data_IF_087330820956
#
_entry.id   IF_087330820956
#
_cell.length_a   1.000
_cell.length_b   1.000
_cell.length_c   1.000
_cell.angle_alpha   90.00
_cell.angle_beta   90.00
_cell.angle_gamma   90.00
#
_symmetry.space_group_name_H-M   'P 1'
#
loop_
_entity.id
_entity.type
_entity.pdbx_description
1 polymer ?
#
# COMPACT_ATOMS: atom_id res chain seq x y z
N UNK A 1 -22.81 -70.29 -28.75
CA UNK A 1 -21.46 -70.17 -28.09
C UNK A 1 -20.68 -69.70 -29.01
N UNK A 2 -20.02 -68.38 -29.31
CA UNK A 2 -19.17 -68.14 -28.08
C UNK A 2 -18.72 -66.78 -28.98
N UNK A 3 -18.69 -65.72 -27.46
CA UNK A 3 -18.06 -63.96 -28.03
C UNK A 3 -16.80 -64.00 -28.59
N UNK A 4 -16.20 -62.99 -29.56
CA UNK A 4 -14.90 -61.99 -29.30
C UNK A 4 -14.62 -60.86 -30.38
N UNK A 5 -15.10 -59.74 -30.38
CA UNK A 5 -14.60 -58.82 -29.56
C UNK A 5 -13.27 -58.38 -30.83
N UNK A 6 -13.33 -56.85 -30.93
CA UNK A 6 -12.78 -55.89 -31.55
C UNK A 6 -11.22 -55.57 -30.76
N UNK A 7 -10.22 -55.35 -31.70
CA UNK A 7 -9.46 -54.10 -30.83
C UNK A 7 -9.14 -53.17 -31.65
N UNK A 8 -8.89 -51.79 -31.36
CA UNK A 8 -8.67 -50.63 -32.63
C UNK A 8 -7.87 -49.56 -31.31
N UNK A 9 -6.59 -49.83 -31.84
CA UNK A 9 -5.44 -48.93 -31.14
C UNK A 9 -5.76 -47.11 -31.52
N UNK A 10 -6.03 -46.70 -30.54
CA UNK A 10 -6.28 -45.20 -30.49
C UNK A 10 -4.79 -44.48 -29.83
N UNK A 11 -4.23 -44.05 -31.02
CA UNK A 11 -2.75 -42.95 -30.28
C UNK A 11 -3.45 -41.87 -29.61
N UNK A 12 -2.77 -41.74 -28.12
CA UNK A 12 -3.10 -40.50 -27.61
C UNK A 12 -1.79 -39.67 -27.76
N UNK A 13 -1.92 -38.51 -28.68
CA UNK A 13 -0.81 -37.27 -28.32
C UNK A 13 -1.32 -36.73 -27.05
N UNK A 14 0.06 -36.42 -26.61
CA UNK A 14 -0.15 -35.80 -25.21
C UNK A 14 0.36 -33.99 -25.69
N UNK A 15 -0.46 -33.06 -25.74
CA UNK A 15 -0.71 -31.99 -26.18
C UNK A 15 -0.02 -31.29 -24.01
N UNK A 16 0.97 -30.59 -24.11
CA UNK A 16 1.78 -29.95 -23.27
C UNK A 16 1.17 -28.69 -22.73
N UNK A 17 0.17 -28.19 -21.97
CA UNK A 17 -0.16 -26.82 -22.05
C UNK A 17 0.65 -26.33 -20.60
N UNK A 18 1.71 -25.31 -21.77
CA UNK A 18 2.53 -24.50 -20.68
C UNK A 18 2.10 -23.94 -20.40
N UNK A 19 1.93 -23.99 -18.53
CA UNK A 19 1.07 -23.03 -17.55
C UNK A 19 1.51 -21.50 -17.81
N UNK A 20 0.92 -20.36 -18.34
CA UNK A 20 0.91 -18.97 -17.87
C UNK A 20 1.74 -18.57 -16.95
N UNK A 21 2.10 -18.57 -15.67
CA UNK A 21 2.25 -17.98 -14.76
C UNK A 21 2.28 -16.34 -14.69
N UNK A 22 0.83 -15.87 -14.14
CA UNK A 22 0.87 -14.77 -14.01
C UNK A 22 1.54 -13.65 -12.99
N UNK A 23 2.33 -12.95 -13.40
CA UNK A 23 3.47 -12.69 -12.01
C UNK A 23 2.62 -11.38 -11.30
N UNK A 24 2.45 -11.78 -9.61
CA UNK A 24 1.61 -10.79 -8.54
C UNK A 24 2.49 -9.59 -8.82
N UNK A 25 2.04 -8.22 -9.00
CA UNK A 25 2.16 -6.88 -9.03
C UNK A 25 2.05 -6.69 -7.09
N UNK A 26 3.14 -6.32 -6.69
CA UNK A 26 3.38 -6.79 -5.11
C UNK A 26 3.49 -5.17 -4.92
N UNK A 27 3.94 -3.66 -5.75
CA UNK A 27 4.08 -2.23 -5.35
C UNK A 27 3.58 -1.88 -6.39
N UNK A 28 2.99 -0.23 -6.03
CA UNK A 28 3.78 0.66 -7.47
C UNK A 28 4.10 2.12 -6.84
N UNK A 29 4.98 2.62 -7.57
CA UNK A 29 5.22 4.13 -7.26
C UNK A 29 5.52 4.86 -8.54
N UNK A 30 5.93 5.92 -8.13
CA UNK A 30 6.81 6.40 -9.15
C UNK A 30 8.00 6.82 -9.00
N UNK A 31 8.72 7.20 -10.24
CA UNK A 31 10.06 7.45 -10.70
C UNK A 31 10.15 8.53 -11.59
N UNK A 32 11.28 8.82 -11.22
CA UNK A 32 11.42 10.06 -12.47
C UNK A 32 13.35 9.95 -13.34
N UNK A 33 13.55 10.84 -14.56
CA UNK A 33 14.70 10.34 -15.22
C UNK A 33 16.11 11.18 -14.47
N UNK A 34 17.10 10.76 -13.69
CA UNK A 34 18.69 11.62 -13.16
C UNK A 34 18.87 11.57 -14.16
N UNK A 35 19.08 10.77 -15.40
CA UNK A 35 20.46 11.00 -16.68
C UNK A 35 19.58 10.71 -17.70
N UNK A 36 20.14 11.38 -18.67
CA UNK A 36 20.10 11.35 -20.02
C UNK A 36 20.30 9.59 -20.72
N UNK A 37 20.96 9.30 -20.17
CA UNK A 37 21.45 7.95 -20.69
C UNK A 37 20.59 6.45 -19.90
N UNK A 38 19.63 7.19 -19.01
CA UNK A 38 18.79 6.20 -18.46
C UNK A 38 18.42 6.08 -17.03
N UNK A 39 19.20 6.13 -16.52
CA UNK A 39 19.30 6.36 -14.79
C UNK A 39 17.81 7.10 -14.18
N UNK A 40 16.67 6.13 -13.53
CA UNK A 40 15.73 7.08 -12.80
C UNK A 40 16.21 6.64 -11.54
N UNK A 41 15.34 7.61 -11.25
CA UNK A 41 15.22 7.40 -8.93
C UNK A 41 13.88 6.95 -9.08
N UNK A 42 13.54 6.53 -7.67
CA UNK A 42 12.50 5.91 -6.97
C UNK A 42 12.58 6.00 -5.12
N UNK A 43 11.86 5.43 -4.95
CA UNK A 43 11.96 5.12 -3.40
C UNK A 43 12.36 3.70 -3.26
N UNK A 44 13.34 3.17 -2.30
CA UNK A 44 13.49 1.79 -1.96
C UNK A 44 12.33 0.90 -1.70
N UNK A 45 11.89 1.25 -0.88
CA UNK A 45 10.03 0.83 -0.65
C UNK A 45 9.23 0.04 -1.49
N UNK A 46 9.82 0.88 -2.69
CA UNK A 46 9.00 0.73 -4.36
C UNK A 46 9.19 -0.69 -5.12
N UNK A 47 10.85 -0.46 -4.77
CA UNK A 47 12.01 -1.70 -6.11
C UNK A 47 12.65 -2.40 -4.71
N UNK A 48 12.05 -2.75 -3.54
CA UNK A 48 12.79 -3.79 -2.66
C UNK A 48 11.75 -5.06 -2.71
N UNK A 49 12.57 -6.02 -3.25
CA UNK A 49 12.08 -7.35 -3.07
C UNK A 49 11.42 -7.84 -4.09
N UNK A 50 11.48 -6.74 -5.56
CA UNK A 50 11.17 -7.12 -6.86
C UNK A 50 11.57 -8.04 -7.24
N UNK A 51 11.06 -9.17 -7.97
CA UNK A 51 11.98 -9.99 -8.76
C UNK A 51 12.12 -9.10 -10.42
N UNK A 52 11.11 -8.56 -10.80
CA UNK A 52 10.76 -7.32 -11.85
C UNK A 52 10.66 -6.40 -11.44
N UNK A 53 11.41 -5.65 -11.86
CA UNK A 53 10.62 -4.38 -12.19
C UNK A 53 10.38 -3.82 -13.62
N UNK A 54 9.58 -3.51 -13.27
CA UNK A 54 9.00 -2.39 -15.04
C UNK A 54 8.80 -0.90 -14.88
N UNK A 55 9.08 -0.09 -15.58
CA UNK A 55 8.77 1.05 -16.08
C UNK A 55 7.87 1.41 -17.26
N UNK A 56 6.28 1.99 -16.61
CA UNK A 56 5.41 2.31 -17.35
C UNK A 56 5.73 3.04 -18.74
N UNK A 57 6.00 2.40 -20.17
CA UNK A 57 6.78 2.87 -21.37
C UNK A 57 7.55 3.10 -21.80
N UNK A 58 8.65 2.54 -20.60
CA UNK A 58 10.08 2.16 -20.92
C UNK A 58 10.54 0.52 -20.81
N UNK A 59 9.79 -0.30 -20.71
CA UNK A 59 10.10 -1.71 -20.36
C UNK A 59 10.50 -2.30 -18.83
N UNK A 60 11.08 -3.04 -19.09
CA UNK A 60 12.01 -3.52 -17.88
C UNK A 60 13.17 -3.26 -17.53
N UNK A 61 13.30 -2.49 -16.11
CA UNK A 61 14.44 -2.10 -15.56
C UNK A 61 15.55 -3.22 -15.01
N UNK A 62 16.59 -2.75 -14.90
CA UNK A 62 18.03 -3.43 -14.54
C UNK A 62 18.90 -3.12 -13.28
N UNK A 63 20.12 -3.07 -12.91
CA UNK A 63 20.82 -3.00 -11.98
C UNK A 63 20.29 -1.91 -10.17
N UNK A 64 19.06 -2.26 -10.41
CA UNK A 64 18.81 -1.66 -9.05
C UNK A 64 20.21 -1.42 -7.89
N UNK A 65 20.02 -0.31 -7.66
CA UNK A 65 20.82 0.24 -6.65
C UNK A 65 19.97 0.94 -5.74
N UNK A 66 20.69 0.34 -4.37
CA UNK A 66 19.08 0.43 -3.12
C UNK A 66 20.19 0.86 -1.72
N UNK A 67 19.39 2.49 -1.49
CA UNK A 67 19.68 2.81 0.11
C UNK A 67 18.38 2.80 0.67
N UNK A 68 18.21 1.83 1.03
CA UNK A 68 17.20 1.30 2.24
C UNK A 68 17.25 2.29 3.98
N UNK A 69 18.52 2.96 3.80
CA UNK A 69 18.29 3.93 5.10
C UNK A 69 18.01 4.88 4.48
N UNK A 70 17.91 5.70 3.54
CA UNK A 70 17.23 6.46 3.55
C UNK A 70 16.16 6.61 2.61
N UNK A 71 15.61 5.09 1.83
CA UNK A 71 14.71 5.13 1.13
C UNK A 71 14.55 5.58 -0.40
N UNK A 72 15.98 5.46 -1.16
CA UNK A 72 15.93 5.56 -2.22
C UNK A 72 16.49 4.80 -3.13
N UNK A 73 16.09 4.54 -4.05
CA UNK A 73 16.54 3.56 -5.02
C UNK A 73 17.35 4.51 -6.71
N UNK A 74 17.86 3.15 -7.43
CA UNK A 74 18.32 3.91 -8.50
C UNK A 74 18.14 2.86 -9.68
N UNK A 75 17.47 3.10 -10.62
CA UNK A 75 16.80 1.57 -11.30
C UNK A 75 17.63 2.17 -12.87
N UNK A 76 17.83 1.14 -13.87
CA UNK A 76 18.42 1.65 -14.84
C UNK A 76 17.31 0.73 -16.16
N UNK A 77 17.05 2.15 -17.29
CA UNK A 77 15.60 1.45 -18.41
C UNK A 77 16.98 1.52 -19.39
N UNK A 78 16.73 0.83 -20.66
CA UNK A 78 17.08 0.89 -22.06
C UNK A 78 16.01 2.38 -22.53
N UNK A 79 16.81 3.25 -23.04
CA UNK A 79 16.04 4.43 -23.99
C UNK A 79 16.08 4.53 -25.27
N UNK A 80 15.67 4.18 -26.24
CA UNK A 80 15.89 4.33 -27.40
C UNK A 80 16.37 5.74 -27.87
N UNK A 81 15.84 7.04 -27.16
CA UNK A 81 16.18 7.96 -26.96
C UNK A 81 16.34 8.71 -25.66
N UNK A 82 17.84 10.13 -25.59
CA UNK A 82 17.80 10.06 -24.24
C UNK A 82 17.03 11.25 -23.72
N UNK A 83 17.04 10.65 -22.19
CA UNK A 83 16.01 11.20 -21.17
C UNK A 83 16.06 12.27 -21.17
N UNK A 84 15.17 13.38 -20.33
CA UNK A 84 15.78 14.37 -19.63
C UNK A 84 15.47 14.36 -18.46
N UNK A 85 16.58 14.52 -18.09
CA UNK A 85 17.34 14.26 -16.44
C UNK A 85 16.45 15.88 -15.72
N UNK A 86 16.06 15.50 -14.41
CA UNK A 86 15.94 16.82 -13.33
C UNK A 86 16.81 17.22 -12.83
N UNK A 87 17.18 18.53 -12.51
CA UNK A 87 18.13 19.05 -12.38
C UNK A 87 17.78 19.84 -11.13
N UNK A 88 18.86 19.25 -9.94
CA UNK A 88 18.47 19.08 -8.13
C UNK A 88 18.50 20.66 -7.96
N UNK A 89 17.92 21.52 -7.09
CA UNK A 89 18.21 22.21 -6.67
C UNK A 89 19.78 22.72 -5.34
N UNK A 90 20.89 23.77 -5.70
CA UNK A 90 21.72 23.88 -4.93
C UNK A 90 21.33 24.45 -3.67
N UNK A 91 20.34 25.75 -3.81
CA UNK A 91 19.82 26.48 -2.58
C UNK A 91 19.38 25.73 -1.65
N UNK A 92 19.41 26.05 -0.09
CA UNK A 92 18.78 25.33 0.43
C UNK A 92 17.07 25.79 0.58
N UNK A 93 16.35 24.79 0.79
CA UNK A 93 15.12 25.04 0.77
C UNK A 93 14.48 26.06 1.95
N UNK A 94 13.15 26.69 1.73
CA UNK A 94 13.02 27.73 2.67
C UNK A 94 11.47 27.40 2.99
N UNK A 95 11.06 27.75 4.07
CA UNK A 95 10.03 27.60 4.85
C UNK A 95 8.43 28.31 3.64
N UNK A 96 7.75 27.93 3.45
CA UNK A 96 6.69 28.80 2.69
C UNK A 96 6.78 28.54 1.43
N UNK A 97 7.56 28.23 0.99
CA UNK A 97 8.43 28.16 -0.77
C UNK A 97 6.97 27.04 -1.20
N UNK A 98 6.56 27.36 -2.19
CA UNK A 98 5.79 26.94 -3.34
C UNK A 98 6.11 25.90 -4.29
N UNK A 99 5.54 24.77 -3.77
CA UNK A 99 5.88 23.54 -4.45
C UNK A 99 4.98 22.57 -5.64
N UNK A 100 5.40 22.12 -6.70
CA UNK A 100 4.65 20.74 -7.48
C UNK A 100 5.06 19.65 -7.27
N UNK A 101 4.23 18.47 -7.09
CA UNK A 101 4.27 17.45 -6.74
C UNK A 101 3.67 16.58 -7.66
N UNK A 102 4.10 15.46 -8.27
CA UNK A 102 4.08 14.66 -10.00
C UNK A 102 4.49 13.50 -9.51
N UNK A 103 3.34 12.22 -10.07
CA UNK A 103 3.42 11.08 -9.95
C UNK A 103 2.23 10.76 -10.59
N UNK A 104 2.27 9.22 -9.65
CA UNK A 104 0.78 8.31 -10.13
C UNK A 104 0.29 7.51 -9.06
N UNK A 105 0.12 8.58 -7.90
CA UNK A 105 -1.00 8.23 -6.89
C UNK A 105 -2.58 7.31 -7.78
N UNK A 106 -2.52 6.38 -7.03
CA UNK A 106 -3.79 5.54 -6.79
C UNK A 106 -3.49 5.06 -8.78
N UNK A 107 -2.91 4.89 -9.37
CA UNK A 107 -2.73 4.41 -11.09
C UNK A 107 -3.61 3.53 -10.99
N UNK A 108 -4.07 2.20 -10.16
CA UNK A 108 -4.58 1.23 -10.39
C UNK A 108 -5.93 1.42 -10.32
N UNK A 109 -6.76 2.16 -9.52
CA UNK A 109 -7.84 2.56 -8.89
C UNK A 109 -8.57 3.96 -9.69
N UNK A 110 -7.94 4.79 -10.14
CA UNK A 110 -8.40 6.09 -10.51
C UNK A 110 -8.22 6.17 -12.54
N UNK A 111 -7.37 7.13 -12.72
CA UNK A 111 -6.57 6.65 -14.24
C UNK A 111 -5.17 6.27 -14.10
N UNK A 112 -4.21 6.12 -15.24
CA UNK A 112 -3.16 5.59 -15.47
C UNK A 112 -2.24 6.91 -15.74
N UNK A 113 -2.77 7.85 -15.58
CA UNK A 113 -1.87 9.03 -16.27
C UNK A 113 -1.66 9.74 -14.96
N UNK A 114 -0.47 10.73 -15.69
CA UNK A 114 0.34 11.23 -14.14
C UNK A 114 -0.80 12.35 -13.88
N UNK A 115 -0.68 12.90 -12.26
CA UNK A 115 -1.33 13.60 -11.40
C UNK A 115 -0.09 14.74 -10.67
N UNK A 116 -0.72 15.76 -10.61
CA UNK A 116 0.18 16.58 -9.76
C UNK A 116 -0.78 17.70 -9.01
N UNK A 117 -0.17 17.59 -7.94
CA UNK A 117 -0.75 18.28 -6.48
C UNK A 117 0.22 19.65 -6.45
N UNK A 118 -0.33 20.58 -5.47
CA UNK A 118 0.21 21.74 -5.28
C UNK A 118 0.37 21.53 -3.85
N UNK A 119 1.63 22.36 -3.22
CA UNK A 119 1.36 22.82 -1.74
C UNK A 119 2.45 23.80 -1.57
N UNK A 120 3.14 23.61 -0.39
CA UNK A 120 4.28 24.73 0.19
C UNK A 120 5.27 23.48 0.98
N UNK A 121 6.46 23.82 1.43
CA UNK A 121 7.27 23.21 2.44
C UNK A 121 7.10 23.95 3.64
N UNK A 122 6.23 22.78 4.73
CA UNK A 122 5.77 23.23 5.98
C UNK A 122 6.75 23.49 6.77
N UNK A 123 7.73 22.44 6.83
CA UNK A 123 9.00 22.04 7.44
C UNK A 123 10.21 21.93 7.29
N UNK A 124 11.18 21.77 7.79
CA UNK A 124 12.40 22.33 7.46
C UNK A 124 13.16 20.24 7.90
N UNK A 125 11.98 19.37 8.72
CA UNK A 125 12.91 18.53 8.94
C UNK A 125 11.41 17.29 9.36
N UNK A 126 11.79 16.27 9.06
CA UNK A 126 10.69 15.02 9.12
C UNK A 126 10.23 14.58 10.57
N UNK A 127 9.71 13.87 10.92
CA UNK A 127 9.40 13.24 12.34
C UNK A 127 10.61 13.45 13.19
N UNK A 128 10.78 13.72 14.78
CA UNK A 128 11.76 14.18 15.79
C UNK A 128 12.90 14.55 15.18
N UNK A 129 12.60 15.59 14.31
CA UNK A 129 13.91 16.86 13.55
C UNK A 129 14.88 15.77 12.62
N UNK A 130 14.37 14.64 12.35
CA UNK A 130 15.32 13.70 10.71
C UNK A 130 15.12 15.43 9.80
N UNK A 131 16.56 15.65 9.89
CA UNK A 131 16.87 16.46 8.92
C UNK A 131 17.13 15.94 6.93
N UNK A 132 17.20 14.92 7.18
CA UNK A 132 16.61 14.04 5.92
C UNK A 132 15.56 14.34 5.08
N UNK A 133 14.67 15.01 5.80
CA UNK A 133 13.12 15.23 4.87
C UNK A 133 12.95 16.56 5.44
N UNK A 134 12.08 16.98 4.43
CA UNK A 134 11.20 18.38 4.19
C UNK A 134 9.38 17.93 5.03
N UNK A 135 9.02 18.86 5.14
CA UNK A 135 7.52 18.59 5.42
C UNK A 135 6.69 19.51 4.90
N UNK A 136 5.74 18.70 3.81
CA UNK A 136 5.33 19.27 2.64
C UNK A 136 3.43 19.36 2.91
N UNK A 137 2.51 20.39 2.35
CA UNK A 137 1.37 20.31 2.62
C UNK A 137 0.32 19.18 1.06
N UNK A 138 1.33 19.34 0.19
CA UNK A 138 0.63 19.07 -1.20
C UNK A 138 0.11 17.27 -0.72
N UNK A 139 -1.16 17.28 -0.89
CA UNK A 139 -1.69 15.79 -0.97
C UNK A 139 -0.97 14.43 -1.57
N UNK A 140 -0.23 13.50 -0.86
CA UNK A 140 0.42 12.19 -1.29
C UNK A 140 -0.37 11.58 -1.23
N UNK A 141 -0.60 10.16 -2.24
CA UNK A 141 -1.23 9.10 -1.85
C UNK A 141 -0.57 7.51 -2.38
N UNK A 142 -0.83 6.37 -1.93
CA UNK A 142 -0.08 5.08 -2.28
C UNK A 142 0.00 5.65 -4.01
N UNK A 143 0.97 5.05 -4.53
CA UNK A 143 1.62 5.23 -5.55
C UNK A 143 2.15 6.85 -6.02
N UNK A 144 2.22 7.86 -5.28
CA UNK A 144 2.98 8.96 -5.21
C UNK A 144 4.44 8.98 -4.96
N UNK A 145 4.86 7.71 -4.23
CA UNK A 145 6.34 7.70 -3.62
C UNK A 145 7.39 7.58 -4.53
N UNK A 146 8.18 8.06 -4.50
CA UNK A 146 9.38 8.04 -5.24
C UNK A 146 9.05 9.41 -6.45
N UNK A 147 8.11 10.36 -6.13
CA UNK A 147 7.47 11.24 -7.04
C UNK A 147 8.72 12.36 -7.26
N UNK A 148 8.61 13.21 -7.81
CA UNK A 148 9.58 14.70 -7.77
C UNK A 148 8.62 15.62 -6.80
N UNK A 149 9.60 16.34 -6.12
CA UNK A 149 9.02 17.90 -5.57
C UNK A 149 9.51 19.12 -6.37
N UNK A 150 9.00 19.60 -6.70
CA UNK A 150 9.94 20.57 -7.80
C UNK A 150 8.88 21.89 -6.96
N UNK A 151 10.14 23.09 -7.08
CA UNK A 151 9.94 24.49 -6.88
C UNK A 151 8.84 24.95 -8.38
N UNK A 152 8.80 26.26 -8.49
CA UNK A 152 8.40 27.24 -9.48
C UNK A 152 9.35 27.68 -9.87
N UNK A 153 10.77 27.43 -10.02
CA UNK A 153 11.74 27.44 -10.95
C UNK A 153 12.08 26.44 -11.52
N UNK A 154 11.58 25.47 -11.59
CA UNK A 154 11.85 24.43 -12.31
C UNK A 154 12.61 23.05 -11.67
N UNK A 155 13.09 23.23 -10.40
CA UNK A 155 14.32 22.40 -9.55
C UNK A 155 13.79 21.63 -8.72
N UNK A 156 14.55 20.27 -8.68
CA UNK A 156 13.88 18.96 -7.75
C UNK A 156 14.43 19.62 -6.15
N UNK A 157 13.38 19.67 -5.47
CA UNK A 157 13.44 20.15 -3.96
C UNK A 157 13.56 18.45 -3.30
N UNK A 158 12.53 17.98 -3.44
CA UNK A 158 13.03 16.43 -2.92
C UNK A 158 12.15 15.59 -3.74
N UNK A 159 11.77 14.21 -2.58
CA UNK A 159 11.15 12.84 -3.47
C UNK A 159 10.33 12.28 -2.50
N UNK A 160 9.25 12.22 -2.97
CA UNK A 160 7.88 12.43 -1.89
C UNK A 160 7.67 10.34 -1.52
N UNK A 161 7.28 11.12 -0.31
CA UNK A 161 7.64 9.51 1.03
C UNK A 161 5.92 9.12 1.26
N UNK A 162 5.40 8.50 0.32
CA UNK A 162 3.96 8.47 0.78
C UNK A 162 3.97 7.44 2.52
N UNK A 163 5.20 6.30 2.10
CA UNK A 163 5.26 5.56 3.65
C UNK A 163 5.59 6.05 4.61
N UNK A 164 6.04 6.76 4.82
CA UNK A 164 7.04 8.07 5.63
C UNK A 164 5.58 9.08 6.58
N UNK A 165 5.04 9.24 5.40
CA UNK A 165 3.28 10.13 5.44
C UNK A 165 2.76 9.59 6.60
N UNK A 166 2.51 7.64 5.87
CA UNK A 166 1.55 7.10 6.43
C UNK A 166 1.89 7.11 7.80
N UNK A 167 3.31 6.02 7.80
CA UNK A 167 4.43 6.13 9.39
C UNK A 167 3.63 7.08 10.59
N UNK A 168 4.28 8.42 10.05
CA UNK A 168 4.04 9.92 10.56
C UNK A 168 2.58 9.96 11.20
N UNK A 169 1.58 10.15 10.33
CA UNK A 169 -0.16 9.88 10.63
C UNK A 169 -0.48 8.39 11.68
N UNK A 170 0.68 7.59 11.61
CA UNK A 170 0.24 6.82 12.95
C UNK A 170 0.55 6.75 13.72
N UNK A 171 2.18 7.42 14.02
CA UNK A 171 3.16 7.96 14.86
C UNK A 171 2.04 8.76 15.50
N UNK A 172 1.45 10.00 15.09
CA UNK A 172 0.56 10.73 15.90
C UNK A 172 -0.50 10.41 16.12
N UNK A 173 -1.08 9.45 15.73
CA UNK A 173 -2.75 9.08 16.18
C UNK A 173 -3.70 9.89 16.13
N UNK A 174 -3.42 10.62 15.02
CA UNK A 174 -4.69 11.74 14.58
C UNK A 174 -4.48 11.53 13.30
N UNK A 175 -5.85 11.29 12.03
CA UNK A 175 -5.62 11.36 10.51
C UNK A 175 -5.53 13.15 9.99
N UNK A 176 -3.76 12.87 10.00
CA UNK A 176 -3.22 14.36 9.92
C UNK A 176 -3.51 14.99 8.61
N UNK A 177 -4.31 15.47 8.46
CA UNK A 177 -4.58 16.17 7.15
C UNK A 177 -3.28 17.23 6.50
N UNK A 178 -2.76 17.23 5.45
CA UNK A 178 -1.52 17.86 5.28
C UNK A 178 -0.56 17.97 5.46
N UNK A 179 -0.14 16.53 6.58
CA UNK A 179 1.39 16.41 7.20
C UNK A 179 1.71 15.26 5.91
N UNK A 180 2.48 15.54 4.93
CA UNK A 180 3.30 14.74 3.95
C UNK A 180 4.49 15.11 3.92
N UNK A 181 5.53 13.77 3.50
CA UNK A 181 6.92 14.46 3.63
C UNK A 181 7.79 13.92 2.19
N UNK A 182 8.66 14.73 1.95
CA UNK A 182 9.66 14.29 1.22
C UNK A 182 10.77 13.79 1.47
N UNK A 183 11.95 13.37 0.89
CA UNK A 183 13.63 12.64 1.22
C UNK A 183 14.13 14.34 0.61
N UNK A 184 14.86 15.20 0.99
CA UNK A 184 15.78 16.12 0.37
C UNK A 184 16.45 15.95 -0.86
N UNK A 185 16.38 16.71 -1.90
CA UNK A 185 17.08 16.49 -3.21
C UNK A 185 18.44 16.10 -2.93
N UNK A 186 19.37 17.18 -1.98
CA UNK A 186 20.44 17.25 -1.61
C UNK A 186 20.78 15.06 -1.20
N UNK A 187 20.16 14.54 0.01
CA UNK A 187 20.42 13.11 0.24
C UNK A 187 20.20 12.24 -1.28
N UNK A 188 19.67 12.71 -1.97
CA UNK A 188 19.44 11.78 -3.37
C UNK A 188 20.47 12.17 -4.24
N UNK A 189 20.88 13.84 -4.49
CA UNK A 189 22.10 13.82 -4.89
C UNK A 189 23.79 13.12 -4.26
N UNK A 190 23.53 13.25 -2.91
CA UNK A 190 24.97 12.36 -2.12
C UNK A 190 24.66 10.69 -2.70
N UNK A 191 23.33 10.53 -2.76
CA UNK A 191 23.33 8.88 -2.95
C UNK A 191 23.73 8.54 -4.54
N UNK A 192 23.33 9.75 -5.42
CA UNK A 192 24.03 9.02 -6.60
C UNK A 192 25.53 9.65 -6.77
N UNK A 193 26.23 9.94 -6.39
CA UNK A 193 27.57 10.63 -5.91
C UNK A 193 28.07 9.06 -5.15
N UNK A 194 27.53 8.63 -4.96
CA UNK A 194 28.41 6.96 -3.91
C UNK A 194 28.16 6.36 -4.81
N UNK A 195 27.02 6.19 -5.74
CA UNK A 195 26.55 5.28 -6.52
C UNK A 195 27.70 5.53 -8.33
N UNK A 196 28.68 6.93 -8.05
CA UNK A 196 29.20 7.16 -9.23
C UNK A 196 28.13 8.00 -10.44
N UNK A 197 26.86 8.14 -10.26
CA UNK A 197 25.96 8.68 -11.42
C UNK A 197 26.31 10.06 -10.85
N UNK A 198 26.52 10.97 -12.26
CA UNK A 198 26.42 12.21 -11.79
C UNK A 198 25.26 13.25 -11.75
N UNK A 199 24.61 13.85 -10.96
CA UNK A 199 23.84 14.17 -10.61
C UNK A 199 23.98 16.23 -11.64
N UNK A 200 22.65 16.35 -12.30
CA UNK A 200 22.84 17.71 -12.69
C UNK A 200 22.15 18.90 -11.31
N UNK A 201 22.92 19.90 -11.31
CA UNK A 201 22.01 20.35 -10.11
C UNK A 201 22.64 22.43 -10.80
N UNK A 202 21.47 22.89 -10.03
CA UNK A 202 21.55 24.87 -10.41
C UNK A 202 20.44 25.47 -9.63
N UNK A 203 20.59 26.17 -10.09
CA UNK A 203 19.98 27.15 -9.40
C UNK A 203 18.92 28.31 -10.31
N UNK A 204 17.64 29.18 -9.91
CA UNK A 204 17.29 30.01 -10.65
C UNK A 204 18.23 31.23 -11.58
N UNK A 205 18.19 31.47 -12.80
CA UNK A 205 19.18 32.43 -13.06
C UNK A 205 18.18 33.66 -12.44
N UNK A 206 18.94 35.06 -12.15
CA UNK A 206 18.72 36.23 -11.62
C UNK A 206 17.27 37.42 -12.30
N UNK A 207 17.37 36.93 -13.47
CA UNK A 207 15.96 37.03 -14.42
C UNK A 207 15.48 35.88 -14.89
N UNK A 208 14.93 35.09 -14.50
CA UNK A 208 13.81 34.11 -15.03
C UNK A 208 12.94 34.43 -14.22
N UNK A 209 12.05 34.32 -14.58
CA UNK A 209 10.50 34.23 -14.17
C UNK A 209 10.23 32.73 -13.57
N UNK A 210 9.03 33.27 -12.41
CA UNK A 210 9.10 31.81 -11.88
C UNK A 210 7.80 31.00 -12.89
N UNK A 211 7.77 29.50 -12.86
CA UNK A 211 6.81 28.88 -13.79
C UNK A 211 5.81 28.93 -12.96
N UNK A 212 4.66 28.61 -14.28
CA UNK A 212 3.19 28.77 -13.49
C UNK A 212 3.00 27.11 -13.13
N UNK A 213 2.08 26.17 -12.33
CA UNK A 213 2.00 24.85 -12.57
C UNK A 213 1.91 23.95 -13.49
N UNK A 214 1.25 25.28 -14.78
CA UNK A 214 0.84 24.07 -15.78
C UNK A 214 2.73 24.10 -16.43
N UNK A 215 3.31 25.47 -16.61
CA UNK A 215 4.45 25.30 -17.25
C UNK A 215 5.67 24.48 -16.34
N UNK A 216 5.13 24.09 -15.14
CA UNK A 216 6.01 22.77 -14.21
C UNK A 216 5.55 21.54 -14.83
N UNK A 217 4.82 21.18 -15.37
CA UNK A 217 4.14 20.38 -15.43
C UNK A 217 4.38 20.11 -16.71
N UNK A 218 4.46 20.65 -17.84
CA UNK A 218 4.93 20.45 -18.84
C UNK A 218 6.50 20.04 -19.36
N UNK A 219 6.82 20.87 -19.13
CA UNK A 219 8.40 20.45 -18.15
C UNK A 219 8.95 19.12 -17.67
N UNK A 220 8.08 18.70 -17.04
CA UNK A 220 8.70 17.85 -15.76
C UNK A 220 8.45 16.50 -16.26
N UNK A 221 6.54 16.51 -16.84
CA UNK A 221 6.18 15.20 -17.14
C UNK A 221 6.04 14.14 -17.57
N UNK A 222 7.21 14.18 -18.79
CA UNK A 222 7.85 13.70 -20.03
C UNK A 222 9.05 12.91 -19.42
N UNK A 223 9.40 13.08 -18.04
CA UNK A 223 11.04 12.62 -17.22
C UNK A 223 9.98 11.83 -16.18
N UNK A 224 9.07 12.04 -15.96
CA UNK A 224 8.33 11.04 -14.85
C UNK A 224 7.59 9.95 -15.68
N UNK A 225 7.99 8.89 -14.52
CA UNK A 225 7.16 7.18 -15.02
C UNK A 225 6.68 6.58 -14.29
N UNK A 226 5.68 5.60 -14.54
CA UNK A 226 5.11 4.82 -13.44
C UNK A 226 6.27 3.72 -13.09
N UNK A 227 6.29 3.43 -11.75
CA UNK A 227 7.33 1.95 -11.76
C UNK A 227 6.40 0.86 -10.69
N UNK A 228 6.65 -0.06 -11.10
CA UNK A 228 5.74 -1.33 -11.29
C UNK A 228 6.85 -2.62 -10.47
N UNK A 229 6.17 -2.78 -9.55
CA UNK A 229 7.52 -4.10 -8.93
C UNK A 229 6.68 -5.40 -8.77
N UNK A 230 7.18 -6.38 -9.33
CA UNK A 230 6.44 -7.92 -9.51
C UNK A 230 6.89 -8.63 -8.42
N UNK A 231 6.81 -9.61 -7.82
CA UNK A 231 6.95 -10.76 -7.09
C UNK A 231 7.41 -12.28 -7.97
N UNK A 232 8.09 -12.69 -7.39
CA UNK A 232 8.04 -14.13 -7.93
C UNK A 232 6.61 -15.06 -8.12
N UNK A 233 6.38 -15.44 -9.12
CA UNK A 233 5.61 -16.05 -9.71
C UNK A 233 5.80 -17.22 -8.39
N UNK A 234 4.40 -17.48 -7.50
CA UNK A 234 4.31 -18.23 -6.39
C UNK A 234 4.27 -19.54 -7.36
N UNK A 235 4.62 -20.74 -6.92
CA UNK A 235 4.40 -22.01 -7.28
C UNK A 235 3.34 -22.59 -6.14
N UNK A 236 2.39 -22.10 -6.80
CA UNK A 236 1.20 -22.64 -5.78
C UNK A 236 1.52 -23.81 -6.11
N UNK A 237 1.57 -24.67 -4.51
CA UNK A 237 1.49 -25.78 -4.35
C UNK A 237 -0.54 -26.47 -4.37
N UNK A 238 -1.07 -27.31 -5.43
CA UNK A 238 -2.35 -27.29 -5.42
C UNK A 238 -2.34 -27.79 -4.07
N UNK A 239 -3.90 -27.04 -3.52
CA UNK A 239 -4.21 -27.72 -2.42
C UNK A 239 -5.29 -29.08 -3.24
N UNK A 240 -5.20 -30.01 -2.30
CA UNK A 240 -5.72 -31.03 -2.77
C UNK A 240 -7.33 -30.97 -2.58
N UNK A 241 -7.99 -30.74 -3.42
CA UNK A 241 -9.60 -30.78 -3.07
C UNK A 241 -10.22 -31.95 -4.86
N UNK A 242 -10.81 -32.58 -3.95
CA UNK A 242 -11.43 -33.71 -4.76
C UNK A 242 -12.51 -33.21 -5.57
N UNK A 243 -12.45 -33.30 -6.86
CA UNK A 243 -13.32 -33.48 -8.13
C UNK A 243 -14.74 -32.37 -8.31
N UNK A 244 -14.35 -31.52 -8.91
CA UNK A 244 -14.90 -31.33 -9.92
C UNK A 244 -15.19 -30.59 -10.98
N UNK A 245 -15.93 -30.69 -11.56
CA UNK A 245 -16.15 -30.48 -13.48
C UNK A 245 -15.74 -28.76 -14.13
N UNK A 246 -14.61 -28.92 -15.18
CA UNK A 246 -14.76 -28.03 -16.10
C UNK A 246 -16.16 -27.16 -16.02
N UNK A 247 -15.70 -25.36 -16.00
CA UNK A 247 -16.20 -24.94 -17.27
C UNK A 247 -15.60 -23.31 -17.39
N UNK A 248 -15.67 -22.85 -18.30
CA UNK A 248 -15.06 -21.70 -19.18
C UNK A 248 -15.01 -20.25 -18.63
N UNK A 249 -14.35 -19.33 -18.83
CA UNK A 249 -14.70 -18.31 -18.26
C UNK A 249 -15.85 -17.24 -17.67
N UNK A 250 -15.55 -16.83 -16.88
CA UNK A 250 -17.06 -16.30 -16.29
C UNK A 250 -16.98 -14.79 -16.42
N UNK A 251 -18.13 -14.29 -17.20
CA UNK A 251 -18.33 -12.37 -16.99
C UNK A 251 -18.16 -12.41 -15.35
N UNK A 252 -17.78 -11.14 -15.90
CA UNK A 252 -17.41 -9.50 -14.04
C UNK A 252 -18.90 -9.89 -13.50
N UNK A 253 -19.39 -10.34 -12.51
CA UNK A 253 -20.70 -10.34 -11.64
C UNK A 253 -20.32 -8.95 -10.80
N UNK A 254 -21.46 -8.38 -10.80
CA UNK A 254 -21.16 -6.80 -9.82
C UNK A 254 -21.01 -7.24 -8.80
N UNK A 255 -20.53 -6.79 -7.77
CA UNK A 255 -19.97 -7.60 -6.53
C UNK A 255 -21.17 -7.37 -5.44
N UNK A 256 -21.84 -8.39 -5.14
CA UNK A 256 -22.92 -8.74 -4.04
C UNK A 256 -22.00 -8.66 -2.83
N UNK A 257 -22.57 -8.05 -1.71
CA UNK A 257 -22.37 -8.24 -0.45
C UNK A 257 -22.52 -9.52 0.22
N UNK A 258 -21.79 -10.21 0.73
CA UNK A 258 -21.79 -11.29 1.15
C UNK A 258 -22.04 -11.51 2.76
N UNK A 259 -23.07 -12.00 3.00
CA UNK A 259 -22.90 -11.65 4.58
C UNK A 259 -22.48 -12.39 5.56
N UNK A 260 -22.01 -12.03 6.43
CA UNK A 260 -21.49 -12.87 7.92
C UNK A 260 -21.85 -12.68 8.97
N UNK A 261 -22.70 -13.20 9.54
CA UNK A 261 -23.42 -13.08 10.97
C UNK A 261 -22.86 -13.92 11.65
N UNK A 262 -22.40 -12.93 12.98
CA UNK A 262 -21.72 -13.04 14.17
C UNK A 262 -20.41 -12.99 13.88
N UNK A 263 -20.05 -12.24 12.48
CA UNK A 263 -18.29 -11.72 12.45
C UNK A 263 -18.60 -10.22 12.58
N UNK A 264 -17.41 -9.50 12.87
CA UNK A 264 -17.23 -8.64 12.79
C UNK A 264 -15.96 -8.63 11.50
N UNK A 265 -16.09 -7.00 10.99
CA UNK A 265 -15.01 -6.87 9.50
C UNK A 265 -14.28 -5.74 9.90
N UNK A 266 -13.05 -6.50 9.69
CA UNK A 266 -11.47 -5.73 10.11
C UNK A 266 -11.15 -5.02 8.71
N UNK A 267 -11.37 -3.74 9.06
CA UNK A 267 -11.73 -2.92 7.94
C UNK A 267 -10.92 -1.72 8.53
N UNK A 268 -10.95 -0.43 7.59
CA UNK A 268 -11.00 0.92 7.89
C UNK A 268 -12.56 1.39 8.01
N UNK A 269 -12.83 2.50 8.59
CA UNK A 269 -14.25 2.67 8.43
C UNK A 269 -13.67 3.97 8.30
N UNK A 270 -14.75 4.38 7.20
CA UNK A 270 -14.78 6.00 6.43
C UNK A 270 -15.62 6.54 6.90
N UNK A 271 -16.84 5.86 7.55
CA UNK A 271 -18.18 6.29 7.40
C UNK A 271 -18.69 5.42 8.74
N UNK A 272 -19.62 6.12 9.97
CA UNK A 272 -20.37 5.44 10.86
C UNK A 272 -21.49 5.93 10.88
N UNK A 273 -22.83 4.97 10.61
CA UNK A 273 -24.21 6.03 10.15
C UNK A 273 -25.26 5.15 11.90
N UNK A 274 -25.70 6.11 12.65
CA UNK A 274 -26.16 5.83 13.97
C UNK A 274 -27.68 5.56 13.71
N UNK A 275 -28.18 4.32 14.19
CA UNK A 275 -30.07 4.83 14.40
C UNK A 275 -30.09 3.89 12.95
N UNK A 276 -29.47 3.31 12.20
CA UNK A 276 -29.78 2.29 10.90
C UNK A 276 -30.17 1.20 11.42
N UNK A 277 -30.90 0.34 10.48
CA UNK A 277 -31.08 -1.17 10.79
C UNK A 277 -29.67 -1.78 9.58
N UNK A 278 -29.88 -2.94 9.55
CA UNK A 278 -28.57 -3.53 9.18
C UNK A 278 -28.91 -3.69 7.49
N UNK A 279 -30.10 -3.94 7.03
CA UNK A 279 -30.82 -3.59 6.09
C UNK A 279 -30.18 -2.34 4.90
N UNK A 280 -30.28 -1.36 6.15
CA UNK A 280 -30.34 0.19 5.30
C UNK A 280 -29.09 0.20 4.93
N UNK A 281 -28.14 -0.73 6.46
CA UNK A 281 -26.78 -0.54 6.30
C UNK A 281 -25.96 -0.65 4.78
N UNK A 282 -26.67 -1.85 4.52
CA UNK A 282 -26.10 -2.86 3.38
C UNK A 282 -26.34 -2.10 2.15
N UNK A 283 -27.74 -1.45 2.17
CA UNK A 283 -28.14 -0.58 0.96
C UNK A 283 -27.44 0.76 0.75
N UNK A 284 -26.95 0.97 1.88
CA UNK A 284 -26.30 2.72 1.98
C UNK A 284 -24.46 2.09 1.24
N UNK A 285 -23.86 0.86 1.82
CA UNK A 285 -22.74 0.13 0.98
C UNK A 285 -22.69 -0.12 -0.60
N UNK A 286 -23.62 -0.59 -0.37
CA UNK A 286 -24.15 -0.95 -1.82
C UNK A 286 -24.15 0.15 -3.40
N UNK A 287 -24.78 1.37 -2.56
CA UNK A 287 -24.94 2.46 -3.17
C UNK A 287 -23.61 3.46 -3.34
N UNK A 288 -22.83 2.76 -2.65
CA UNK A 288 -21.42 3.70 -2.72
C UNK A 288 -20.21 2.73 -3.01
N UNK A 289 -19.99 2.89 -3.98
CA UNK A 289 -18.70 2.27 -5.04
C UNK A 289 -17.19 2.48 -4.05
N UNK A 290 -17.05 3.24 -3.09
CA UNK A 290 -16.14 3.17 -2.26
C UNK A 290 -16.24 1.95 -0.96
N UNK A 291 -17.63 1.52 -1.07
CA UNK A 291 -17.74 0.80 0.21
C UNK A 291 -17.49 -0.50 0.21
N UNK A 292 -16.67 -1.42 0.43
CA UNK A 292 -15.76 -2.59 0.73
C UNK A 292 -16.76 -4.08 1.70
N UNK A 293 -17.09 -3.48 2.67
CA UNK A 293 -17.57 -4.37 3.84
C UNK A 293 -18.27 -2.96 4.72
N UNK A 294 -18.77 -3.95 5.38
CA UNK A 294 -19.76 -3.21 6.62
C UNK A 294 -19.39 -4.30 7.61
N UNK A 295 -19.85 -3.23 9.00
CA UNK A 295 -19.55 -3.52 10.44
C UNK A 295 -21.03 -3.29 10.97
N UNK A 296 -22.23 -4.21 11.96
CA UNK A 296 -23.19 -3.51 11.88
C UNK A 296 -23.09 -4.06 13.59
N UNK A 297 -23.50 -3.24 14.59
CA UNK A 297 -23.29 -3.66 15.46
C UNK A 297 -24.98 -3.53 15.88
N UNK A 298 -25.63 -4.69 16.26
CA UNK A 298 -26.80 -5.07 16.55
C UNK A 298 -27.45 -4.34 18.13
N UNK A 299 -26.40 -4.34 18.18
CA UNK A 299 -27.00 -4.05 20.44
C UNK A 299 -26.70 -2.22 20.14
N UNK A 300 -26.68 -1.87 19.44
CA UNK A 300 -25.82 -0.02 19.90
C UNK A 300 -27.00 0.52 18.66
N UNK A 301 -27.50 -0.38 17.33
CA UNK A 301 -27.78 0.58 15.95
C UNK A 301 -26.73 1.20 15.50
N UNK A 302 -25.76 0.83 15.09
CA UNK A 302 -24.46 1.47 14.40
C UNK A 302 -24.01 0.73 13.42
N UNK A 303 -23.70 0.65 12.10
CA UNK A 303 -23.19 0.73 11.10
C UNK A 303 -21.85 1.19 10.80
N UNK A 304 -20.94 0.64 10.63
CA UNK A 304 -19.89 1.14 10.31
C UNK A 304 -19.41 0.89 8.86
N UNK A 305 -19.42 1.84 7.51
CA UNK A 305 -19.06 1.54 6.36
C UNK A 305 -17.55 1.41 6.09
N UNK A 306 -16.77 0.74 5.35
CA UNK A 306 -15.27 -0.02 4.97
C UNK A 306 -15.37 -0.23 4.07
N UNK A 307 -14.08 1.04 3.36
CA UNK A 307 -13.58 0.84 1.98
C UNK A 307 -12.37 -0.15 1.71
N UNK A 308 -12.13 -0.90 3.28
CA UNK A 308 -11.78 -2.38 2.57
C UNK A 308 -12.31 -3.09 3.53
N UNK A 309 -11.60 -4.09 3.38
CA UNK A 309 -11.57 -5.41 4.48
C UNK A 309 -10.73 -6.47 4.44
N UNK A 310 -9.76 -6.64 5.59
CA UNK A 310 -8.81 -8.07 5.63
C UNK A 310 -9.24 -8.91 6.40
N UNK A 311 -9.97 -8.95 7.25
CA UNK A 311 -10.55 -10.72 8.32
C UNK A 311 -11.77 -10.16 8.50
N UNK A 312 -12.54 -11.67 8.83
CA UNK A 312 -13.60 -11.58 9.45
C UNK A 312 -13.14 -11.79 10.73
N UNK A 313 -13.73 -11.33 12.20
CA UNK A 313 -13.27 -11.85 13.31
C UNK A 313 -14.65 -12.36 14.10
N UNK A 314 -14.88 -13.21 15.02
CA UNK A 314 -16.37 -13.67 15.79
C UNK A 314 -16.69 -12.67 16.65
N UNK A 315 -17.95 -11.94 16.23
CA UNK A 315 -18.50 -10.99 17.54
C UNK A 315 -19.81 -11.23 17.30
N UNK A 316 -20.47 -11.72 18.30
CA UNK A 316 -21.64 -11.97 19.00
C UNK A 316 -22.79 -11.10 18.45
N UNK A 317 -22.61 -10.08 18.73
CA UNK A 317 -23.45 -8.29 19.01
C UNK A 317 -22.96 -7.51 16.78
N UNK A 318 -22.28 -8.50 16.46
CA UNK A 318 -22.02 -8.03 14.92
C UNK A 318 -22.54 -8.81 13.85
N UNK A 319 -23.43 -7.89 12.54
CA UNK A 319 -23.30 -8.58 11.51
C UNK A 319 -22.10 -7.90 10.41
N UNK A 320 -21.75 -8.62 9.60
CA UNK A 320 -20.80 -7.91 8.75
C UNK A 320 -20.90 -8.69 7.20
N UNK A 321 -21.03 -7.84 6.20
CA UNK A 321 -20.99 -7.65 5.11
C UNK A 321 -19.96 -7.02 4.36
N UNK A 322 -19.55 -8.24 3.19
CA UNK A 322 -18.48 -7.88 2.50
C UNK A 322 -18.11 -8.37 0.85
N UNK A 323 -17.46 -7.59 0.36
CA UNK A 323 -18.09 -7.38 -1.20
C UNK A 323 -17.26 -8.80 -1.86
N UNK A 324 -18.08 -9.39 -2.44
CA UNK A 324 -17.79 -11.01 -3.14
C UNK A 324 -16.35 -11.04 -3.94
N UNK A 325 -15.74 -9.54 -4.46
CA UNK A 325 -14.44 -9.37 -5.26
C UNK A 325 -13.49 -9.95 -3.98
N UNK A 326 -14.02 -9.41 -2.86
CA UNK A 326 -12.40 -9.66 -1.42
C UNK A 326 -12.90 -10.73 -1.26
N UNK A 327 -13.62 -12.22 -1.71
CA UNK A 327 -13.89 -13.48 -1.14
C UNK A 327 -12.27 -14.27 -1.36
N UNK A 328 -11.54 -13.97 -1.55
CA UNK A 328 -10.47 -14.38 -1.92
C UNK A 328 -8.83 -13.73 -0.69
N UNK A 329 -9.46 -12.48 -0.59
CA UNK A 329 -8.50 -12.18 0.36
C UNK A 329 -9.00 -11.87 1.91
N UNK A 330 -9.82 -12.19 1.86
CA UNK A 330 -10.50 -11.78 3.17
C UNK A 330 -10.17 -13.30 4.47
N UNK A 331 -9.42 -12.76 5.36
CA UNK A 331 -8.90 -13.74 6.23
C UNK A 331 -10.29 -13.90 7.33
N UNK A 332 -10.73 -15.28 7.14
CA UNK A 332 -11.77 -15.71 7.97
C UNK A 332 -11.16 -16.67 9.18
N UNK A 333 -11.55 -16.11 10.76
CA UNK A 333 -10.69 -16.11 12.02
C UNK A 333 -11.48 -16.82 12.88
N UNK A 334 -11.82 -17.99 13.35
CA UNK A 334 -12.26 -18.26 14.74
C UNK A 334 -11.53 -17.41 16.07
N UNK A 335 -10.98 -16.28 15.90
CA UNK A 335 -10.44 -15.42 16.66
C UNK A 335 -12.06 -14.54 17.36
N UNK A 336 -11.91 -13.99 18.60
CA UNK A 336 -12.60 -13.60 19.14
C UNK A 336 -12.28 -11.80 20.05
N UNK A 337 -13.09 -11.18 19.81
CA UNK A 337 -12.43 -9.75 20.22
C UNK A 337 -13.04 -9.57 21.31
N UNK A 338 -12.64 -8.88 22.57
CA UNK A 338 -13.41 -8.55 23.64
C UNK A 338 -12.76 -6.99 24.00
N UNK A 339 -13.51 -6.14 24.18
CA UNK A 339 -13.39 -4.63 24.47
C UNK A 339 -13.08 -4.54 25.81
N UNK A 340 -12.23 -3.82 26.49
CA UNK A 340 -12.09 -3.73 27.59
C UNK A 340 -11.91 -4.95 29.07
N UNK A 341 -11.40 -5.74 28.15
CA UNK A 341 -11.04 -7.26 28.74
C UNK A 341 -9.15 -7.42 28.78
N UNK A 342 -8.60 -8.21 29.29
CA UNK A 342 -6.91 -8.83 29.45
C UNK A 342 -7.33 -9.94 29.53
N UNK A 343 -6.10 -10.96 29.29
CA UNK A 343 -5.88 -12.01 29.95
C UNK A 343 -4.72 -12.30 30.60
N UNK A 344 -4.48 -11.85 31.94
CA UNK A 344 -2.89 -11.44 32.34
C UNK A 344 -1.79 -12.82 32.58
N UNK A 345 -0.53 -12.46 32.13
CA UNK A 345 0.47 -13.72 32.01
C UNK A 345 0.49 -14.12 30.73
N UNK A 346 1.38 -14.70 30.21
CA UNK A 346 1.50 -15.64 29.17
C UNK A 346 1.85 -14.95 28.20
N UNK A 347 2.45 -13.04 27.97
CA UNK A 347 2.92 -12.74 27.76
C UNK A 347 4.48 -13.01 26.97
N UNK A 348 5.06 -13.56 25.54
CA UNK A 348 6.46 -13.91 25.03
C UNK A 348 6.51 -12.77 24.39
N UNK A 349 5.80 -11.99 23.64
CA UNK A 349 5.95 -10.65 23.02
C UNK A 349 5.67 -9.56 23.11
N UNK A 350 6.19 -8.60 23.27
CA UNK A 350 5.96 -7.05 23.62
C UNK A 350 6.42 -6.15 22.21
N UNK A 351 5.08 -6.11 21.38
CA UNK A 351 5.30 -4.76 20.02
C UNK A 351 5.02 -3.37 20.54
N UNK A 352 5.90 -2.38 20.28
CA UNK A 352 5.65 -1.21 20.93
C UNK A 352 5.02 -0.37 19.98
N UNK A 353 4.54 1.09 19.94
CA UNK A 353 4.19 1.96 18.14
C UNK A 353 3.09 1.19 17.43
N UNK A 354 2.39 0.20 17.82
CA UNK A 354 1.44 -0.43 17.15
C UNK A 354 0.40 0.23 16.81
N UNK A 355 -0.29 -0.67 16.04
CA UNK A 355 -2.02 -0.52 15.79
C UNK A 355 -3.09 -2.31 16.67
N UNK A 356 -3.99 -1.81 16.49
CA UNK A 356 -5.01 -3.39 17.00
C UNK A 356 -4.81 -4.06 16.10
N UNK A 357 -4.89 -3.87 14.51
CA UNK A 357 -4.80 -4.71 13.41
C UNK A 357 -3.33 -4.87 12.85
N UNK A 358 -2.33 -4.83 13.53
CA UNK A 358 -0.78 -5.20 13.68
C UNK A 358 -1.06 -6.06 14.42
N UNK A 359 -1.20 -5.78 16.09
CA UNK A 359 -1.56 -6.93 17.05
C UNK A 359 -1.88 -7.85 16.16
N UNK A 360 -3.06 -7.78 15.80
CA UNK A 360 -4.45 -8.79 14.88
C UNK A 360 -3.36 -9.89 14.40
N UNK A 361 -2.59 -9.11 13.13
CA UNK A 361 -1.77 -9.97 11.96
C UNK A 361 -0.41 -10.60 12.44
N UNK A 362 -0.22 -9.84 13.65
CA UNK A 362 1.16 -10.59 14.40
C UNK A 362 0.71 -11.44 14.99
N UNK A 363 -0.53 -11.99 15.72
CA UNK A 363 -1.08 -12.77 16.66
C UNK A 363 -1.19 -13.94 15.47
N UNK A 364 -1.85 -13.86 14.63
CA UNK A 364 -2.49 -14.74 13.17
C UNK A 364 -1.22 -15.17 12.72
N UNK A 365 -0.21 -14.64 12.16
CA UNK A 365 0.62 -15.00 11.39
C UNK A 365 1.53 -15.89 12.66
N UNK A 366 1.38 -15.61 13.80
CA UNK A 366 2.52 -16.48 14.71
C UNK A 366 1.91 -17.72 15.53
N UNK A 367 2.36 -18.78 14.83
CA UNK A 367 1.82 -20.10 15.46
C UNK A 367 1.71 -20.27 16.98
N UNK A 368 2.32 -19.85 17.72
CA UNK A 368 2.76 -19.59 19.02
C UNK A 368 1.53 -18.76 19.94
N UNK A 369 1.37 -17.85 18.99
CA UNK A 369 0.37 -16.62 19.76
C UNK A 369 -1.53 -17.25 19.26
N UNK A 370 -1.88 -17.38 21.12
CA UNK A 370 -2.78 -17.85 21.77
C UNK A 370 -4.02 -17.01 21.61
N UNK A 371 -3.44 -15.90 21.86
CA UNK A 371 -4.29 -14.30 22.49
C UNK A 371 -3.43 -13.26 22.20
N UNK A 372 -3.71 -11.70 22.28
CA UNK A 372 -3.39 -10.67 22.64
C UNK A 372 -3.87 -9.63 22.96
N UNK A 373 -3.14 -8.86 23.91
CA UNK A 373 -3.71 -7.73 24.25
C UNK A 373 -3.06 -6.54 23.99
N UNK A 374 -4.54 -5.55 22.70
CA UNK A 374 -3.47 -4.20 22.61
C UNK A 374 -4.00 -3.09 23.66
N UNK A 375 -3.22 -2.50 24.03
CA UNK A 375 -3.56 -1.39 24.81
C UNK A 375 -3.14 -0.16 24.54
N UNK A 376 -4.64 0.06 23.97
CA UNK A 376 -5.00 1.16 23.13
C UNK A 376 -4.05 3.04 23.80
N UNK A 377 -3.77 2.86 25.18
CA UNK A 377 -3.27 3.96 25.63
C UNK A 377 -1.80 3.93 25.03
N UNK A 378 -1.34 3.03 25.09
CA UNK A 378 0.45 2.80 25.26
C UNK A 378 0.49 2.49 23.70
N UNK A 379 -0.46 2.28 23.20
CA UNK A 379 0.13 1.77 21.70
C UNK A 379 0.64 0.18 21.64
N UNK A 380 0.62 -0.58 22.59
CA UNK A 380 1.38 -1.53 22.99
C UNK A 380 0.36 -2.68 22.84
N UNK A 381 0.98 -3.83 22.31
CA UNK A 381 0.53 -5.55 21.83
C UNK A 381 1.11 -5.98 22.50
N UNK A 382 0.57 -6.72 23.46
CA UNK A 382 1.41 -7.92 24.38
C UNK A 382 0.88 -9.30 23.47
N UNK A 383 1.30 -10.14 22.72
CA UNK A 383 1.14 -11.98 22.58
C UNK A 383 1.56 -12.01 23.17
N UNK A 384 0.30 -13.27 23.31
CA UNK A 384 0.16 -14.16 24.95
C UNK A 384 0.54 -15.59 24.20
N UNK A 385 1.26 -16.81 24.83
CA UNK A 385 1.14 -17.62 24.38
C UNK A 385 0.40 -19.18 24.82
N UNK A 386 -0.39 -18.37 26.57
CA UNK A 386 -1.13 -19.38 27.17
C UNK A 386 -2.12 -18.28 27.64
N UNK A 387 -3.27 -19.08 27.57
CA UNK A 387 -4.38 -18.67 27.78
C UNK A 387 -4.63 -18.91 29.47
N UNK A 388 -4.94 -17.50 30.39
CA UNK A 388 -5.57 -17.70 31.68
C UNK A 388 -6.85 -17.04 31.43
N UNK A 389 -7.51 -17.06 32.87
CA UNK A 389 -8.88 -16.06 33.21
C UNK A 389 -8.66 -14.91 32.65
N UNK A 390 -9.67 -14.65 31.78
CA UNK A 390 -10.21 -13.47 31.40
C UNK A 390 -10.58 -12.25 32.78
N UNK A 391 -9.96 -11.05 32.49
CA UNK A 391 -9.97 -9.83 33.27
C UNK A 391 -10.58 -8.68 32.89
N UNK A 392 -11.65 -7.55 33.86
CA UNK A 392 -12.28 -6.56 33.17
C UNK A 392 -10.53 -5.65 32.73
N UNK A 393 -10.44 -5.22 32.16
CA UNK A 393 -8.84 -4.00 32.20
C UNK A 393 -9.42 -3.01 30.64
N UNK A 394 -9.96 -1.91 31.87
CA UNK A 394 -10.07 -0.31 30.75
C UNK A 394 -9.12 -0.36 29.73
N UNK A 395 -9.63 0.37 28.28
CA UNK A 395 -8.56 0.82 27.78
C UNK A 395 -7.53 -0.52 26.84
N UNK A 396 -7.91 -1.87 27.21
CA UNK A 396 -7.14 -2.95 26.75
C UNK A 396 -8.56 -3.85 25.47
N UNK A 397 -8.02 -4.04 24.27
CA UNK A 397 -8.45 -5.08 23.67
C UNK A 397 -8.01 -6.46 23.42
N UNK A 398 -8.90 -7.41 24.10
CA UNK A 398 -8.47 -8.31 24.10
C UNK A 398 -8.59 -8.95 23.11
N UNK A 399 -7.62 -10.19 22.09
CA UNK A 399 -7.68 -10.85 21.20
C UNK A 399 -7.78 -12.40 21.22
N UNK A 400 -8.63 -13.28 21.46
CA UNK A 400 -8.34 -14.94 21.47
C UNK A 400 -8.30 -15.51 20.19
N UNK A 401 -7.41 -16.52 19.96
CA UNK A 401 -7.82 -17.63 18.91
C UNK A 401 -8.45 -18.34 19.15
#
# INVERSE_FOLDING_TARGET
>A
MTRTIRTLMAAVLATMATAAFAEEKRSSGTGFAVTSDGWLMTNAHVVEGCDRIEVKGMGTASDPRIDATNDLALIKVSADRPLTPLVFRRAPTRLGEDIVAIGYPLADLLSDSVKITTGNVNALAGLRNDTRYIQISTPIQPGSSGGPVIDRDGYLLGITSATFSKRAADEIGITAQNINFAIRASVAELFMQTQGIPAQSGDRAADQAALSTADVADKITSSVHQVLCYGKPEVQTPPQIEGATTSLPKPSIPAVLLEATGYDAIGFDYSALKDVTFANCRAVCEGDARCKAITYNAKHRVCFLKDDVVALIRNRDALAAYSSSKVAEVIVSDFTSFSGMDIPGGDYKRIRQTSYLECFVSCIGDNACRAFAYVSRKKECWLKDTLGRPKAARGIELGVK
#
